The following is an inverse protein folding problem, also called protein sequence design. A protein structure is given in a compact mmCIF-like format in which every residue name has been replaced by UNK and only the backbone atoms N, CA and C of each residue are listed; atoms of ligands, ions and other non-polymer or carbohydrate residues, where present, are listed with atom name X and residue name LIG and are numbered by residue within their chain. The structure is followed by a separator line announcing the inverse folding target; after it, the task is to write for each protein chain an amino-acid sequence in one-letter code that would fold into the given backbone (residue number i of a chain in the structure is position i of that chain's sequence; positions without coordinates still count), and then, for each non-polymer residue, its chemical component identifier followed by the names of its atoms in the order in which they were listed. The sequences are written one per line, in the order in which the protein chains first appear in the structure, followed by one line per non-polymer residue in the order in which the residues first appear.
data_IF_459522030420
#
_entry.id   IF_459522030420
#
_cell.length_a   1.000
_cell.length_b   1.000
_cell.length_c   1.000
_cell.angle_alpha   90.00
_cell.angle_beta   90.00
_cell.angle_gamma   90.00
#
_symmetry.space_group_name_H-M   'P 1'
#
loop_
_entity.id
_entity.type
_entity.pdbx_description
1 polymer ?
#
# COMPACT_ATOMS: atom_id res chain seq x y z
N UNK A 1 -24.70 1.33 -5.99
CA UNK A 1 -24.06 1.27 -4.35
C UNK A 1 -22.69 0.19 -4.93
N UNK A 2 -21.16 0.96 -4.19
CA UNK A 2 -19.90 0.26 -4.78
C UNK A 2 -19.18 -1.17 -4.42
N UNK A 3 -19.08 -1.66 -5.00
CA UNK A 3 -18.67 -3.44 -4.85
C UNK A 3 -17.30 -3.59 -4.43
N UNK A 4 -16.52 -3.85 -3.15
CA UNK A 4 -15.25 -3.32 -2.84
C UNK A 4 -14.90 -4.87 -2.97
N UNK A 5 -13.35 -4.96 -4.00
CA UNK A 5 -12.77 -6.27 -4.44
C UNK A 5 -11.32 -5.55 -3.24
N UNK A 6 -10.91 -6.85 -2.38
CA UNK A 6 -10.18 -7.10 -1.73
C UNK A 6 -9.17 -7.76 -2.09
N UNK A 7 -7.59 -7.81 -2.79
CA UNK A 7 -6.59 -7.99 -3.72
C UNK A 7 -5.57 -7.72 -2.28
N UNK A 8 -4.93 -9.28 -2.07
CA UNK A 8 -3.89 -9.69 -0.73
C UNK A 8 -2.79 -10.53 -2.02
N UNK A 9 -1.60 -9.91 -2.01
CA UNK A 9 -0.59 -10.48 -2.40
C UNK A 9 0.55 -11.03 -1.22
N UNK A 10 0.87 -12.57 -1.55
CA UNK A 10 1.69 -12.79 -0.88
C UNK A 10 2.63 -14.00 -1.13
N UNK A 11 3.93 -14.11 -0.65
CA UNK A 11 5.17 -14.98 -0.69
C UNK A 11 5.54 -15.80 0.09
N UNK A 12 5.80 -17.40 0.55
CA UNK A 12 6.15 -17.96 2.04
C UNK A 12 6.11 -17.00 3.40
N UNK A 13 4.95 -16.81 3.16
CA UNK A 13 4.49 -15.71 4.56
C UNK A 13 3.21 -16.43 4.95
N UNK A 14 2.70 -17.75 4.92
CA UNK A 14 1.50 -18.33 5.66
C UNK A 14 0.89 -17.58 6.87
N UNK A 15 1.40 -17.39 8.04
CA UNK A 15 1.08 -16.88 8.79
C UNK A 15 0.60 -15.28 8.92
N UNK A 16 1.58 -14.76 8.22
CA UNK A 16 1.13 -13.16 7.65
C UNK A 16 -0.73 -13.06 6.85
N UNK A 17 -0.20 -13.45 6.13
CA UNK A 17 -1.47 -14.11 4.88
C UNK A 17 -2.62 -14.66 6.29
N UNK A 18 -2.69 -15.19 6.98
CA UNK A 18 -3.80 -15.80 8.00
C UNK A 18 -4.09 -14.59 8.97
N UNK A 19 -3.26 -13.81 9.16
CA UNK A 19 -3.25 -13.04 10.14
C UNK A 19 -4.32 -11.65 9.05
N UNK A 20 -3.78 -11.30 8.07
CA UNK A 20 -4.50 -10.62 6.72
C UNK A 20 -6.27 -11.12 6.86
N UNK A 21 -6.18 -12.58 6.44
CA UNK A 21 -7.54 -13.10 6.06
C UNK A 21 -8.41 -12.70 7.25
N UNK A 22 -7.76 -12.93 8.87
CA UNK A 22 -8.43 -13.02 9.38
C UNK A 22 -9.34 -11.62 10.00
N UNK A 23 -8.13 -10.38 9.74
CA UNK A 23 -8.67 -9.05 9.55
C UNK A 23 -9.62 -8.83 9.00
N UNK A 24 -9.63 -9.58 7.23
CA UNK A 24 -10.63 -9.16 6.17
C UNK A 24 -12.09 -9.76 7.23
N UNK A 25 -12.25 -11.54 7.32
CA UNK A 25 -12.91 -11.80 7.96
C UNK A 25 -14.03 -10.75 9.08
N UNK A 26 -13.33 -10.60 10.17
CA UNK A 26 -13.32 -9.90 11.02
C UNK A 26 -14.56 -8.47 10.54
N UNK A 27 -14.35 -7.94 9.40
CA UNK A 27 -14.93 -6.48 9.27
C UNK A 27 -16.23 -6.72 9.03
N UNK A 28 -17.05 -6.14 9.81
CA UNK A 28 -18.66 -5.90 9.76
C UNK A 28 -19.76 -5.88 8.51
N UNK A 29 -19.16 -5.24 7.51
CA UNK A 29 -19.38 -5.49 5.89
C UNK A 29 -18.41 -6.40 5.15
N UNK A 30 -18.52 -7.20 4.58
CA UNK A 30 -18.03 -8.15 3.87
C UNK A 30 -17.39 -7.52 3.05
N UNK A 31 -16.18 -7.80 2.19
CA UNK A 31 -15.96 -7.29 0.64
C UNK A 31 -17.03 -8.56 0.08
N UNK A 32 -17.16 -7.52 -1.44
CA UNK A 32 -17.69 -8.21 -2.87
C UNK A 32 -17.06 -9.20 -2.54
N UNK A 33 -15.40 -9.07 -3.30
CA UNK A 33 -14.73 -10.39 -3.29
C UNK A 33 -13.14 -10.43 -2.73
N UNK A 34 -12.90 -11.33 -2.12
CA UNK A 34 -11.22 -11.04 -1.59
C UNK A 34 -10.48 -12.07 -2.24
N UNK A 35 -9.24 -11.84 -3.18
CA UNK A 35 -8.39 -12.35 -4.19
C UNK A 35 -7.13 -12.30 -3.11
N UNK A 36 -6.69 -13.83 -2.78
CA UNK A 36 -5.21 -14.00 -2.55
C UNK A 36 -4.73 -14.24 -4.16
N UNK A 37 -3.45 -13.86 -4.26
CA UNK A 37 -2.36 -13.74 -5.41
C UNK A 37 -1.38 -14.20 -4.74
N UNK A 38 -1.03 -15.72 -4.98
CA UNK A 38 -0.19 -16.53 -3.79
C UNK A 38 1.49 -16.84 -4.97
N UNK A 39 2.48 -15.99 -5.15
CA UNK A 39 4.06 -15.92 -5.78
C UNK A 39 4.44 -17.28 -5.36
N UNK A 40 4.04 -18.18 -4.10
CA UNK A 40 5.29 -18.86 -3.32
C UNK A 40 6.03 -19.73 -3.74
N UNK A 41 7.44 -19.95 -2.92
CA UNK A 41 8.48 -21.39 -3.85
C UNK A 41 8.02 -22.42 -3.32
N UNK A 42 7.27 -22.44 -2.14
CA UNK A 42 6.53 -23.86 -1.21
C UNK A 42 4.90 -23.73 -2.05
N UNK A 43 4.50 -24.67 -1.59
CA UNK A 43 3.31 -25.15 -1.50
C UNK A 43 2.08 -24.88 -0.22
N UNK A 44 2.91 -24.08 0.78
CA UNK A 44 1.98 -23.98 2.29
C UNK A 44 0.67 -23.67 2.37
N UNK A 45 1.02 -22.29 1.41
CA UNK A 45 -0.08 -21.12 1.17
C UNK A 45 -1.26 -22.16 0.35
N UNK A 46 -1.01 -22.28 -0.84
CA UNK A 46 -1.58 -23.14 -1.36
C UNK A 46 -2.55 -24.82 -0.63
N UNK A 47 -1.80 -25.34 -0.07
CA UNK A 47 -2.44 -25.93 0.59
C UNK A 47 -2.91 -25.87 1.76
N UNK A 48 -2.89 -24.66 2.54
CA UNK A 48 -4.06 -24.25 2.93
C UNK A 48 -5.07 -23.82 2.98
N UNK A 49 -5.09 -22.85 1.98
CA UNK A 49 -6.49 -22.02 1.11
C UNK A 49 -7.32 -23.79 0.26
N UNK A 50 -6.80 -24.90 0.18
CA UNK A 50 -8.12 -25.63 -0.29
C UNK A 50 -8.34 -26.86 1.00
N UNK A 51 -7.55 -26.62 1.79
CA UNK A 51 -7.97 -27.75 2.64
C UNK A 51 -8.76 -27.04 4.18
N UNK A 52 -8.16 -25.49 4.45
CA UNK A 52 -9.21 -25.23 5.29
C UNK A 52 -10.49 -24.87 4.46
N UNK A 53 -11.78 -24.60 5.24
CA UNK A 53 -12.60 -23.78 5.35
C UNK A 53 -12.54 -22.50 4.63
N UNK A 54 -13.01 -21.85 3.88
CA UNK A 54 -12.63 -20.25 3.35
C UNK A 54 -13.89 -19.64 3.22
N UNK A 55 -14.30 -18.83 3.57
CA UNK A 55 -15.70 -17.69 3.12
C UNK A 55 -15.82 -17.32 1.16
N UNK A 56 -17.05 -17.92 1.63
CA UNK A 56 -17.63 -18.00 -0.15
C UNK A 56 -17.17 -16.79 -0.91
N UNK A 57 -16.83 -15.25 -0.36
CA UNK A 57 -16.26 -14.32 -1.27
C UNK A 57 -14.37 -14.30 -1.24
N UNK A 58 -13.79 -15.35 -0.62
CA UNK A 58 -12.47 -15.91 -1.01
C UNK A 58 -12.06 -16.69 -1.97
N UNK A 59 -11.46 -16.01 -2.97
CA UNK A 59 -10.86 -16.54 -4.10
C UNK A 59 -9.49 -16.50 -3.94
N UNK A 60 -8.65 -17.83 -4.65
CA UNK A 60 -7.12 -17.92 -5.00
C UNK A 60 -6.45 -18.09 -6.59
N UNK A 61 -5.34 -17.57 -6.60
CA UNK A 61 -4.64 -18.17 -7.52
C UNK A 61 -3.20 -17.83 -7.15
N UNK A 62 -2.84 -19.24 -7.54
CA UNK A 62 -1.32 -19.83 -6.90
C UNK A 62 -0.24 -19.82 -7.69
N UNK A 63 0.26 -19.31 -8.64
CA UNK A 63 1.35 -19.31 -9.33
C UNK A 63 2.19 -18.54 -9.55
N UNK A 64 3.49 -18.82 -9.88
CA UNK A 64 4.83 -17.69 -9.71
C UNK A 64 4.75 -16.62 -10.50
N UNK A 65 4.71 -15.46 -9.68
CA UNK A 65 5.05 -14.07 -10.45
C UNK A 65 6.87 -13.53 -10.58
N UNK A 66 6.53 -12.13 -11.38
CA UNK A 66 7.72 -12.02 -11.50
C UNK A 66 8.05 -10.46 -10.73
N UNK A 67 7.54 -10.62 -9.73
CA UNK A 67 7.50 -9.61 -8.40
C UNK A 67 6.16 -9.18 -8.48
N UNK A 68 5.99 -8.10 -7.40
CA UNK A 68 5.18 -7.36 -6.69
C UNK A 68 4.40 -6.86 -8.02
N UNK A 69 4.63 -6.05 -8.24
CA UNK A 69 4.07 -5.72 -9.53
C UNK A 69 2.82 -6.60 -10.58
N UNK A 70 3.67 -7.74 -10.94
CA UNK A 70 2.81 -8.44 -11.59
C UNK A 70 1.76 -9.41 -10.55
N UNK A 71 2.13 -9.64 -9.47
CA UNK A 71 1.08 -10.05 -8.74
C UNK A 71 -0.02 -9.32 -8.24
N UNK A 72 -0.12 -7.96 -7.92
CA UNK A 72 -1.29 -6.71 -8.44
C UNK A 72 -1.75 -6.64 -9.42
N UNK A 73 -1.12 -6.61 -10.31
CA UNK A 73 -1.70 -6.86 -12.15
C UNK A 73 -2.73 -8.32 -12.30
N UNK A 74 -2.48 -9.06 -11.76
CA UNK A 74 -3.06 -10.76 -11.60
C UNK A 74 -4.32 -10.29 -10.83
N UNK A 75 -4.05 -9.68 -9.79
CA UNK A 75 -5.43 -9.33 -8.85
C UNK A 75 -6.39 -8.62 -9.08
N UNK A 76 -5.60 -7.47 -9.94
CA UNK A 76 -6.51 -6.63 -10.93
C UNK A 76 -7.26 -6.95 -11.83
N UNK A 77 -6.63 -8.13 -13.07
CA UNK A 77 -7.32 -8.61 -13.82
C UNK A 77 -8.45 -9.75 -13.26
N UNK A 78 -8.37 -10.19 -12.17
CA UNK A 78 -9.60 -10.83 -11.95
C UNK A 78 -10.26 -10.39 -11.09
N UNK A 79 -10.67 -9.43 -10.19
CA UNK A 79 -11.31 -8.52 -9.86
C UNK A 79 -12.15 -8.05 -10.83
N UNK A 80 -13.89 -8.13 -9.98
CA UNK A 80 -14.74 -8.01 -10.83
C UNK A 80 -15.59 -6.43 -9.97
N UNK A 81 -15.02 -6.25 -8.92
CA UNK A 81 -15.64 -5.06 -7.71
C UNK A 81 -15.84 -3.93 -8.57
N UNK A 82 -15.89 -2.47 -8.18
CA UNK A 82 -16.39 -1.39 -8.52
C UNK A 82 -15.09 -0.54 -7.82
N UNK A 83 -14.66 -0.98 -7.33
CA UNK A 83 -13.92 -0.16 -5.97
C UNK A 83 -12.50 -1.55 -5.41
N UNK A 84 -11.94 -1.33 -5.84
CA UNK A 84 -10.48 -2.00 -5.57
C UNK A 84 -9.10 -1.25 -4.18
N UNK A 85 -9.09 -2.61 -3.38
CA UNK A 85 -8.41 -2.20 -2.27
C UNK A 85 -6.84 -3.19 -1.88
N UNK A 86 -6.04 -3.03 -2.16
CA UNK A 86 -4.89 -3.89 -2.03
C UNK A 86 -4.27 -3.92 -0.94
N UNK A 87 -4.44 -5.02 0.05
CA UNK A 87 -4.11 -5.06 1.06
C UNK A 87 -2.68 -6.46 1.93
N UNK A 88 -1.36 -5.73 1.48
CA UNK A 88 -0.76 -6.77 1.40
C UNK A 88 -0.69 -7.76 2.59
N UNK A 89 -0.18 -9.13 2.75
CA UNK A 89 -0.14 -10.18 3.55
C UNK A 89 0.79 -9.58 4.67
N UNK A 90 0.67 -9.46 5.90
CA UNK A 90 1.08 -8.66 7.25
C UNK A 90 0.04 -7.54 7.12
N UNK A 91 -0.10 -6.87 6.56
CA UNK A 91 -1.68 -5.57 6.36
C UNK A 91 -2.67 -6.22 7.28
N UNK A 92 -3.13 -5.25 8.00
CA UNK A 92 -4.70 -5.41 8.38
C UNK A 92 -5.30 -4.62 8.50
N UNK A 93 -6.35 -4.55 8.90
CA UNK A 93 -7.26 -3.03 8.91
C UNK A 93 -7.46 -3.40 9.94
N UNK A 94 -7.21 -1.53 10.76
CA UNK A 94 -7.47 -1.56 11.99
C UNK A 94 -8.49 -1.21 12.38
N UNK A 95 -9.56 -1.22 12.12
CA UNK A 95 -11.64 -1.51 12.42
C UNK A 95 -12.03 -2.60 12.12
N UNK A 96 -13.04 -3.03 12.32
CA UNK A 96 -13.83 -4.42 11.88
C UNK A 96 -14.41 -3.20 11.30
N UNK A 97 -14.99 -2.07 11.23
CA UNK A 97 -16.07 -0.54 10.28
C UNK A 97 -15.21 -0.62 9.65
N UNK A 98 -13.89 -0.61 8.90
CA UNK A 98 -12.86 -0.37 8.01
C UNK A 98 -13.41 -0.15 6.43
N UNK A 99 -14.13 -1.44 6.11
CA UNK A 99 -14.78 -1.67 4.84
C UNK A 99 -16.25 -0.94 4.89
N UNK A 100 -16.84 -1.06 5.88
CA UNK A 100 -18.45 -0.52 6.03
C UNK A 100 -18.19 1.07 5.89
N UNK A 101 -17.46 1.83 6.54
CA UNK A 101 -17.45 3.56 6.32
C UNK A 101 -16.41 4.08 5.18
N UNK A 102 -15.79 2.90 4.63
CA UNK A 102 -15.39 3.20 2.68
C UNK A 102 -16.45 2.98 1.88
N UNK A 103 -17.17 1.98 2.07
CA UNK A 103 -18.12 1.73 1.07
C UNK A 103 -19.09 3.39 1.57
N UNK A 104 -19.81 3.72 2.57
CA UNK A 104 -20.21 4.74 2.81
C UNK A 104 -19.66 6.15 2.84
N UNK A 105 -18.59 6.07 2.60
CA UNK A 105 -17.26 7.23 1.91
C UNK A 105 -17.86 7.70 0.26
N UNK A 106 -17.65 6.34 -0.78
CA UNK A 106 -17.79 6.31 -1.95
C UNK A 106 -19.23 6.50 -2.19
N UNK A 107 -19.95 5.84 -1.67
CA UNK A 107 -21.70 5.95 -2.03
C UNK A 107 -21.92 7.55 -1.74
N UNK A 108 -21.68 8.33 -0.63
CA UNK A 108 -21.62 9.66 -0.62
C UNK A 108 -21.08 10.58 -1.46
N UNK A 109 -19.84 10.01 -1.50
CA UNK A 109 -19.10 10.76 -2.59
C UNK A 109 -18.93 10.50 -3.81
N UNK A 110 -19.87 10.38 -4.97
CA UNK A 110 -19.51 8.99 -6.16
C UNK A 110 -18.71 9.93 -6.84
N UNK A 111 -18.55 11.38 -6.75
CA UNK A 111 -17.36 11.93 -8.06
C UNK A 111 -15.74 11.85 -7.74
N UNK A 112 -15.82 11.15 -6.73
CA UNK A 112 -14.37 10.57 -5.82
C UNK A 112 -13.90 9.48 -6.95
N UNK A 113 -12.90 9.12 -7.33
CA UNK A 113 -12.34 8.37 -8.13
C UNK A 113 -11.19 7.65 -7.47
N UNK A 114 -10.54 7.82 -6.39
CA UNK A 114 -9.92 7.14 -5.59
C UNK A 114 -9.51 8.21 -4.04
N UNK A 115 -9.21 7.44 -3.15
CA UNK A 115 -8.99 7.65 -1.77
C UNK A 115 -7.82 7.30 -1.07
N UNK A 116 -7.55 7.68 -0.15
CA UNK A 116 -6.80 7.31 1.07
C UNK A 116 -6.71 7.52 2.40
N UNK A 117 -6.59 6.82 3.20
CA UNK A 117 -6.73 7.25 4.64
C UNK A 117 -5.17 7.54 5.51
N UNK A 118 -5.27 7.24 6.79
CA UNK A 118 -4.10 6.53 7.79
C UNK A 118 -3.93 5.30 7.69
N UNK A 119 -2.58 5.12 8.11
CA UNK A 119 -1.80 3.99 8.61
C UNK A 119 -1.92 3.80 10.10
N UNK A 120 -1.60 3.11 11.19
CA UNK A 120 -0.95 3.00 12.46
C UNK A 120 0.48 2.45 12.09
N UNK A 121 1.48 2.49 12.14
CA UNK A 121 2.68 1.57 12.24
C UNK A 121 3.69 2.20 13.54
N UNK A 122 4.36 0.87 14.06
CA UNK A 122 5.27 1.03 15.22
C UNK A 122 6.26 1.59 14.83
N UNK A 123 6.89 2.48 15.60
CA UNK A 123 8.22 3.11 14.94
C UNK A 123 9.15 3.39 16.63
N UNK A 124 9.99 2.73 16.61
CA UNK A 124 10.76 2.60 18.13
C UNK A 124 9.97 2.50 19.29
N UNK A 125 9.17 1.18 18.88
CA UNK A 125 8.48 0.76 19.73
C UNK A 125 7.07 1.40 20.36
N UNK A 126 6.83 2.85 19.77
CA UNK A 126 5.36 3.27 19.79
C UNK A 126 4.85 3.51 18.78
N UNK A 127 3.39 3.07 18.64
CA UNK A 127 2.82 3.14 18.00
C UNK A 127 1.84 4.60 17.13
N UNK A 128 2.26 4.83 15.92
CA UNK A 128 2.40 6.34 15.60
C UNK A 128 1.23 5.89 14.26
N UNK A 129 -0.18 6.94 14.17
CA UNK A 129 -0.63 6.97 13.05
C UNK A 129 0.07 7.87 12.07
N UNK A 130 0.19 7.94 10.99
CA UNK A 130 0.97 8.23 9.93
C UNK A 130 -0.58 8.72 8.55
N UNK A 131 -0.19 9.78 8.43
CA UNK A 131 -1.48 9.87 6.73
C UNK A 131 -1.06 11.61 6.56
N UNK A 132 -1.38 11.64 5.61
CA UNK A 132 -1.72 13.09 4.53
C UNK A 132 -2.58 13.17 4.03
N UNK A 133 -3.25 13.75 3.45
CA UNK A 133 -4.17 13.94 2.32
C UNK A 133 -3.09 14.01 0.73
N UNK A 134 -3.06 13.23 -0.50
CA UNK A 134 -2.51 13.82 -1.42
C UNK A 134 -2.65 15.16 -1.73
N UNK A 135 -1.39 15.43 -2.51
CA UNK A 135 -0.98 16.82 -3.18
C UNK A 135 -0.58 16.60 -4.29
N UNK A 136 -0.70 17.11 -5.17
CA UNK A 136 -0.30 16.49 -6.57
C UNK A 136 0.97 17.77 -6.85
N UNK A 137 0.86 18.88 -6.30
CA UNK A 137 2.12 19.83 -6.37
C UNK A 137 3.51 19.29 -5.52
N UNK A 138 3.28 18.22 -4.72
CA UNK A 138 4.27 17.49 -3.72
C UNK A 138 4.91 16.09 -4.51
N UNK A 139 4.46 15.68 -5.10
CA UNK A 139 4.85 14.65 -5.81
C UNK A 139 6.14 14.56 -6.42
N UNK A 140 7.02 15.61 -6.11
CA UNK A 140 8.25 15.57 -6.32
C UNK A 140 9.24 15.27 -4.98
N UNK A 141 8.41 14.80 -4.27
CA UNK A 141 8.90 14.11 -2.30
C UNK A 141 8.56 12.99 -2.64
N UNK A 142 8.39 12.16 -3.51
CA UNK A 142 7.89 10.80 -3.20
C UNK A 142 6.63 10.50 -3.16
N UNK A 143 6.11 9.53 -2.61
CA UNK A 143 4.82 9.51 -1.95
C UNK A 143 4.33 9.80 -0.97
N UNK A 144 5.77 10.44 0.13
CA UNK A 144 5.64 10.85 1.69
C UNK A 144 4.68 9.83 2.62
N UNK A 145 3.81 10.37 3.52
CA UNK A 145 2.86 9.89 4.11
C UNK A 145 1.31 9.10 3.30
N UNK A 146 1.32 9.37 1.98
CA UNK A 146 0.35 9.08 1.37
C UNK A 146 0.55 6.65 1.09
N UNK A 147 0.45 6.52 2.19
CA UNK A 147 0.79 4.99 2.26
C UNK A 147 -0.54 4.41 1.44
N UNK A 148 -0.02 3.90 0.38
CA UNK A 148 -0.60 2.36 -0.61
C UNK A 148 -1.41 1.76 0.37
N UNK A 149 -0.81 0.58 1.03
CA UNK A 149 -2.56 0.16 2.01
C UNK A 149 -3.47 0.70 2.31
N UNK A 150 -3.72 2.07 2.62
CA UNK A 150 -4.76 2.78 2.38
C UNK A 150 -5.87 3.47 1.27
N UNK A 151 -5.34 2.57 -0.23
CA UNK A 151 -5.50 3.07 -1.14
C UNK A 151 -6.81 2.41 -1.71
N UNK A 152 -8.17 3.24 -1.74
CA UNK A 152 -9.70 2.41 -2.41
C UNK A 152 -9.33 3.54 -3.84
N UNK A 153 -9.37 2.45 -4.92
CA UNK A 153 -9.49 3.16 -6.01
C UNK A 153 -10.36 2.66 -7.13
N UNK A 154 -11.30 3.02 -7.54
CA UNK A 154 -12.11 2.59 -8.95
C UNK A 154 -11.37 2.09 -10.01
N UNK A 155 -11.86 0.64 -9.95
CA UNK A 155 -11.12 -0.47 -11.09
C UNK A 155 -11.54 0.19 -12.25
N UNK A 156 -12.58 1.11 -12.76
CA UNK A 156 -12.50 2.34 -14.33
C UNK A 156 -10.88 2.73 -14.30
N UNK A 157 -10.86 3.60 -13.17
CA UNK A 157 -9.81 4.56 -12.79
C UNK A 157 -8.36 3.49 -13.45
N UNK A 158 -8.14 2.41 -12.80
CA UNK A 158 -7.04 1.93 -13.39
C UNK A 158 -7.14 1.02 -14.75
N UNK A 159 -7.89 1.07 -15.95
CA UNK A 159 -8.64 1.33 -17.01
C UNK A 159 -8.04 2.47 -17.92
N UNK A 160 -8.29 3.85 -17.49
CA UNK A 160 -8.04 4.82 -17.85
C UNK A 160 -6.27 5.02 -17.31
N UNK A 161 -6.05 4.67 -16.64
CA UNK A 161 -4.61 5.17 -16.32
C UNK A 161 -3.39 4.05 -16.47
N UNK A 162 -3.71 2.86 -16.30
CA UNK A 162 -3.67 1.90 -16.75
C UNK A 162 -2.86 0.85 -15.12
N UNK A 163 -2.24 -0.05 -15.10
CA UNK A 163 -2.04 -1.39 -14.13
C UNK A 163 -0.86 -0.83 -13.16
N UNK A 164 -0.36 -1.51 -12.61
CA UNK A 164 1.18 -1.21 -11.97
C UNK A 164 1.97 -1.82 -13.11
N UNK A 165 3.10 -0.79 -13.10
CA UNK A 165 4.41 -0.89 -13.98
C UNK A 165 5.32 -1.75 -13.43
N UNK A 166 5.81 -3.08 -14.43
CA UNK A 166 7.01 -3.81 -13.54
C UNK A 166 8.17 -3.06 -13.99
N UNK A 167 8.32 -2.00 -14.53
CA UNK A 167 9.52 -1.16 -14.84
C UNK A 167 10.34 -0.94 -13.29
N UNK A 168 9.31 -0.61 -12.29
CA UNK A 168 9.59 -0.01 -11.02
C UNK A 168 9.80 -1.22 -10.17
N UNK A 169 10.73 -1.93 -9.41
CA UNK A 169 10.63 -2.59 -8.47
C UNK A 169 10.38 -2.20 -6.83
N UNK A 170 10.45 -0.92 -6.94
CA UNK A 170 10.30 -1.03 -5.70
C UNK A 170 8.88 0.39 -5.48
N UNK A 171 9.00 1.43 -6.50
CA UNK A 171 8.58 2.60 -6.39
C UNK A 171 7.02 2.19 -7.56
N UNK A 172 6.85 1.39 -7.81
CA UNK A 172 5.26 0.99 -8.78
C UNK A 172 4.15 1.79 -8.26
N UNK A 173 3.82 1.95 -7.08
CA UNK A 173 2.79 2.72 -6.47
C UNK A 173 2.73 3.89 -6.26
N UNK A 174 4.26 4.68 -6.30
CA UNK A 174 4.93 6.16 -6.79
C UNK A 174 4.17 6.05 -7.89
N UNK A 175 5.02 4.75 -8.76
CA UNK A 175 4.54 5.83 -10.19
C UNK A 175 2.93 5.41 -10.37
N UNK A 176 2.02 4.45 -9.77
CA UNK A 176 0.71 4.84 -10.78
C UNK A 176 0.18 6.03 -9.51
N UNK A 177 0.74 6.38 -8.48
CA UNK A 177 0.30 7.57 -7.48
C UNK A 177 0.91 9.09 -8.71
N UNK A 178 1.62 9.00 -9.21
CA UNK A 178 1.94 9.84 -10.55
C UNK A 178 0.71 9.85 -11.78
N UNK A 179 0.70 9.24 -11.87
CA UNK A 179 -1.14 8.30 -12.72
C UNK A 179 -2.03 9.61 -12.58
N UNK A 180 -2.01 8.92 -10.94
CA UNK A 180 -3.57 9.22 -10.31
C UNK A 180 -3.87 10.68 -10.29
N UNK A 181 -2.46 11.53 -10.55
CA UNK A 181 -2.52 13.16 -10.14
C UNK A 181 -4.14 13.96 -10.63
N UNK A 182 -4.86 13.48 -12.06
CA UNK A 182 -5.67 13.99 -12.35
C UNK A 182 -7.19 13.16 -11.83
N UNK A 183 -6.75 12.28 -11.13
CA UNK A 183 -8.05 11.85 -10.67
C UNK A 183 -8.55 12.37 -9.37
N UNK A 184 -9.65 12.46 -9.37
CA UNK A 184 -10.62 13.05 -8.49
C UNK A 184 -10.44 12.48 -7.27
N UNK A 185 -9.84 13.22 -6.15
CA UNK A 185 -9.09 12.50 -4.70
C UNK A 185 -10.01 12.83 -3.72
N UNK A 186 -9.88 11.88 -3.09
CA UNK A 186 -10.74 11.82 -1.39
C UNK A 186 -9.57 11.51 -0.19
N UNK A 187 -9.68 12.41 1.05
CA UNK A 187 -8.74 12.20 1.65
C UNK A 187 -10.17 11.30 2.85
N UNK A 188 -10.03 10.19 3.56
CA UNK A 188 -10.63 9.60 4.68
C UNK A 188 -9.85 9.84 5.96
N UNK A 189 -10.29 11.00 6.94
CA UNK A 189 -9.33 11.23 8.01
C UNK A 189 -9.38 9.91 8.77
N UNK A 190 -9.40 9.28 8.75
CA UNK A 190 -9.38 7.31 9.22
C UNK A 190 -8.35 7.22 9.35
N UNK A 191 -7.95 5.80 10.70
CA UNK A 191 -6.69 4.88 10.54
C UNK A 191 -7.82 4.23 9.83
N UNK A 192 -7.36 3.31 8.55
CA UNK A 192 -7.42 2.20 7.61
C UNK A 192 -6.95 0.58 8.04
N UNK A 193 -5.49 1.23 7.75
CA UNK A 193 -4.78 -0.39 7.83
C UNK A 193 -3.78 -0.10 9.14
N UNK A 194 -3.46 -1.07 10.22
CA UNK A 194 -2.21 -1.59 10.74
C UNK A 194 -1.19 -1.98 9.88
N UNK A 195 0.06 -0.75 9.83
CA UNK A 195 1.20 -1.82 8.61
C UNK A 195 1.89 -2.05 9.30
N UNK A 196 2.87 -3.48 8.62
CA UNK A 196 4.07 -3.84 9.48
C UNK A 196 5.19 -3.13 8.29
N UNK A 197 5.77 -2.82 9.21
CA UNK A 197 7.12 -2.12 8.69
C UNK A 197 8.27 -3.01 7.55
N UNK A 198 8.29 -3.83 7.70
CA UNK A 198 9.20 -5.01 7.26
C UNK A 198 9.01 -5.64 5.49
N UNK A 199 8.87 -3.86 5.10
CA UNK A 199 7.82 -4.45 3.47
C UNK A 199 9.55 -3.77 2.66
N UNK A 200 9.38 -3.78 0.94
CA UNK A 200 10.91 -4.24 0.37
C UNK A 200 10.94 -2.21 0.07
N UNK A 201 10.31 -1.84 0.22
CA UNK A 201 10.66 -0.28 0.33
C UNK A 201 11.43 0.23 1.92
N UNK A 202 11.45 -0.27 2.82
CA UNK A 202 12.08 0.16 4.17
C UNK A 202 13.53 -0.69 3.88
N UNK A 203 13.62 -2.02 3.64
CA UNK A 203 14.74 -2.61 3.57
C UNK A 203 15.89 -2.40 2.56
N UNK A 204 14.82 -1.56 1.11
CA UNK A 204 15.91 -0.97 0.12
C UNK A 204 15.96 0.58 0.24
N UNK A 205 15.74 1.39 1.43
CA UNK A 205 15.40 2.57 1.37
C UNK A 205 16.35 3.39 0.36
N UNK A 206 17.35 3.69 0.27
CA UNK A 206 18.26 4.28 -0.91
C UNK A 206 17.87 4.07 -2.33
N UNK A 207 18.12 2.53 -2.61
CA UNK A 207 17.19 1.76 -3.86
C UNK A 207 15.87 3.10 -4.42
N UNK A 208 15.00 2.74 -3.14
CA UNK A 208 13.51 3.29 -3.78
C UNK A 208 14.07 4.58 -3.48
N UNK A 209 14.64 5.69 -2.83
CA UNK A 209 14.98 7.11 -3.68
C UNK A 209 15.21 6.92 -4.93
N UNK A 210 16.07 6.51 -5.05
CA UNK A 210 16.72 6.35 -6.63
C UNK A 210 15.49 5.92 -7.86
N UNK A 211 14.70 5.01 -7.37
CA UNK A 211 13.49 5.16 -8.22
C UNK A 211 12.53 5.98 -8.47
N UNK A 212 12.26 6.56 -6.98
CA UNK A 212 11.47 7.98 -7.08
C UNK A 212 12.18 8.69 -7.91
N UNK A 213 12.86 9.12 -8.43
CA UNK A 213 13.66 10.22 -9.17
C UNK A 213 13.20 9.62 -10.42
N UNK A 214 13.65 8.51 -10.94
CA UNK A 214 13.34 8.02 -12.12
C UNK A 214 12.06 7.86 -12.49
N UNK A 215 11.28 7.69 -12.06
CA UNK A 215 9.58 7.52 -12.13
C UNK A 215 9.39 8.65 -12.20
N UNK A 216 9.63 10.29 -10.95
CA UNK A 216 9.28 11.39 -11.50
C UNK A 216 9.45 11.37 -12.74
N UNK A 217 10.79 11.82 -12.86
CA UNK A 217 11.18 12.31 -14.36
C UNK A 217 10.66 11.60 -15.37
N UNK A 218 10.33 10.11 -15.62
CA UNK A 218 9.46 9.61 -16.62
C UNK A 218 8.20 9.96 -16.81
N UNK A 219 7.49 10.83 -16.10
CA UNK A 219 6.26 11.70 -15.84
C UNK A 219 6.09 12.79 -16.14
N UNK A 220 7.63 13.76 -15.74
CA UNK A 220 7.44 15.11 -15.66
C UNK A 220 8.88 15.87 -16.44
N UNK A 221 9.53 14.73 -16.98
CA UNK A 221 11.11 15.83 -17.40
C UNK A 221 11.91 15.90 -16.30
N UNK A 222 13.10 16.05 -16.47
CA UNK A 222 13.97 16.52 -16.04
C UNK A 222 13.76 17.48 -14.07
N UNK A 223 14.00 17.03 -12.97
CA UNK A 223 13.72 17.61 -11.95
C UNK A 223 15.05 18.13 -10.94
N UNK A 224 14.98 18.96 -10.80
CA UNK A 224 16.50 19.79 -9.93
C UNK A 224 15.76 19.02 -8.47
N UNK A 225 14.73 19.74 -8.26
CA UNK A 225 13.45 19.72 -7.30
C UNK A 225 13.91 18.29 -6.47
N UNK A 226 13.33 17.49 -7.45
CA UNK A 226 12.82 15.89 -7.14
C UNK A 226 14.42 15.54 -6.64
N UNK A 227 15.44 15.60 -7.15
CA UNK A 227 16.58 15.09 -7.08
C UNK A 227 17.46 15.61 -6.10
N UNK A 228 17.34 16.72 -5.63
CA UNK A 228 17.58 17.51 -4.33
C UNK A 228 17.31 17.12 -2.78
N UNK A 229 15.47 16.76 -3.56
CA UNK A 229 14.60 16.29 -2.15
C UNK A 229 15.00 15.12 -1.51
N UNK A 230 15.56 13.84 -3.04
CA UNK A 230 16.05 12.55 -2.92
C UNK A 230 17.29 12.62 -2.20
N UNK A 231 17.80 13.59 -2.54
CA UNK A 231 19.46 13.88 -2.37
C UNK A 231 19.68 13.89 -0.50
N UNK A 232 18.83 14.71 -0.49
CA UNK A 232 18.60 15.27 1.24
C UNK A 232 18.09 14.19 1.92
N UNK A 233 17.34 13.39 1.68
CA UNK A 233 17.17 12.13 1.81
C UNK A 233 17.89 10.91 2.49
N UNK A 234 18.43 11.19 1.21
CA UNK A 234 19.69 9.99 1.42
C UNK A 234 20.80 10.19 2.30
N UNK A 235 21.23 11.65 2.55
CA UNK A 235 22.10 12.39 3.67
C UNK A 235 21.51 12.65 4.89
N UNK A 236 20.23 12.96 5.02
CA UNK A 236 19.71 12.40 6.69
C UNK A 236 19.84 11.05 7.16
N UNK A 237 19.60 10.08 6.06
CA UNK A 237 19.63 8.38 6.32
C UNK A 237 21.44 8.25 6.76
N UNK A 238 21.87 8.52 5.93
CA UNK A 238 23.30 8.47 6.40
C UNK A 238 23.58 8.88 7.66
N UNK A 239 23.46 10.24 7.79
CA UNK A 239 23.28 10.88 9.09
C UNK A 239 22.53 10.20 10.22
N UNK A 240 21.53 9.98 10.06
CA UNK A 240 21.01 8.68 11.47
C UNK A 240 21.55 7.58 11.66
N UNK A 241 22.13 7.01 10.42
CA UNK A 241 22.51 5.86 10.85
C UNK A 241 24.49 5.80 11.57
N UNK A 242 24.97 7.11 11.39
CA UNK A 242 26.21 7.37 12.17
C UNK A 242 26.09 7.28 13.63
N UNK A 243 26.86 7.33 14.60
CA UNK A 243 26.79 6.95 15.94
C UNK A 243 26.62 8.89 15.97
N UNK A 244 26.91 9.67 15.80
CA UNK A 244 26.02 10.75 16.12
C UNK A 244 24.74 11.27 16.32
N UNK A 245 24.08 10.57 14.68
CA UNK A 245 22.93 10.86 14.45
C UNK A 245 21.85 9.43 15.31
N UNK A 246 22.75 8.42 15.75
CA UNK A 246 22.04 7.27 16.91
C UNK A 246 21.88 7.98 17.85
N UNK A 247 23.12 9.13 18.68
CA UNK A 247 22.95 10.07 19.65
C UNK A 247 21.62 11.28 19.82
N UNK A 248 21.86 11.62 18.98
CA UNK A 248 20.72 12.84 18.63
C UNK A 248 19.59 12.24 18.32
N UNK A 249 19.15 10.70 18.16
CA UNK A 249 17.92 10.37 18.08
C UNK A 249 17.61 9.54 19.40
N UNK A 250 18.41 9.35 20.35
CA UNK A 250 18.14 8.77 21.23
C UNK A 250 17.64 10.03 22.74
N UNK A 251 18.24 10.97 22.25
CA UNK A 251 18.11 12.00 22.86
C UNK A 251 16.86 12.76 22.69
N UNK A 252 16.12 12.65 21.33
CA UNK A 252 14.79 13.07 20.83
C UNK A 252 13.98 12.08 21.31
N UNK A 253 13.74 10.57 21.14
CA UNK A 253 13.29 9.58 22.04
C UNK A 253 13.20 9.93 23.79
N UNK A 254 14.48 10.36 24.35
CA UNK A 254 13.92 10.64 25.65
C UNK A 254 13.51 11.68 26.05
N UNK A 255 12.98 12.45 25.71
CA UNK A 255 12.01 13.56 25.61
C UNK A 255 10.56 13.52 24.86
N UNK A 256 10.25 12.61 24.98
CA UNK A 256 9.08 12.38 24.81
C UNK A 256 8.22 11.10 25.97
N UNK A 257 8.73 11.06 26.56
CA UNK A 257 8.47 10.13 28.39
C UNK A 257 7.79 10.80 29.13
#
# INVERSE_FOLDING_TARGET
MEQLSVITICFNNLSDLQSTCSSVDAQLAKPYEHYIIDGSSNTEIAEWLQNTPQPQYRKWLCERDKGISDAFNKGLALCSGSLIHILNSADIYYAHSVIENVLAYFNKNTAIQWASGNILMKRAGIWVQIGVPFDAQQLYKGMRAVSHPTWFVKKEVYNRVGQFSEVFKIAMDYDLMCRLKKETYGYMNETIVKFDDGGVSTNQYLKSLQENVKVYESHFGFSIAARAWQFRLSLLYYLLQSKFGKFLYAIKAGNFK
#
